data_IF_168500452300
#
_entry.id   IF_168500452300
#
_cell.length_a   1.000
_cell.length_b   1.000
_cell.length_c   1.000
_cell.angle_alpha   90.00
_cell.angle_beta   90.00
_cell.angle_gamma   90.00
#
_symmetry.space_group_name_H-M   'P 1'
#
loop_
_entity.id
_entity.type
_entity.pdbx_description
1 polymer ?
#
# COMPACT_ATOMS: atom_id res chain seq x y z
N UNK A 1 9.32 47.81 33.01
CA UNK A 1 10.69 47.40 33.67
C UNK A 1 10.83 45.99 33.16
N UNK A 2 12.21 46.73 32.53
CA UNK A 2 12.58 45.59 31.12
C UNK A 2 13.67 44.29 32.03
N UNK A 3 13.85 43.27 31.49
CA UNK A 3 14.67 42.27 31.44
C UNK A 3 14.83 41.79 29.97
N UNK A 4 15.80 42.21 29.56
CA UNK A 4 16.83 41.50 28.29
C UNK A 4 17.85 40.53 28.39
N UNK A 5 18.18 39.68 28.50
CA UNK A 5 19.03 38.68 28.50
C UNK A 5 19.48 38.34 26.74
N UNK A 6 20.89 39.10 26.74
CA UNK A 6 21.74 39.04 25.54
C UNK A 6 22.85 38.17 25.48
N UNK A 7 23.22 36.67 24.69
CA UNK A 7 24.03 36.41 25.10
C UNK A 7 24.87 36.04 23.52
N UNK A 8 25.81 36.63 23.98
CA UNK A 8 27.14 36.86 22.78
C UNK A 8 27.81 36.03 22.58
N UNK A 9 27.73 35.55 21.20
CA UNK A 9 29.36 35.07 20.92
C UNK A 9 30.41 34.19 21.53
N UNK A 10 30.99 33.15 21.26
CA UNK A 10 32.21 32.62 20.41
C UNK A 10 32.86 31.66 19.39
N UNK A 11 33.45 32.86 18.11
CA UNK A 11 33.50 32.04 17.54
C UNK A 11 34.96 31.03 17.75
N UNK A 12 35.24 29.77 17.07
CA UNK A 12 36.44 29.05 17.76
C UNK A 12 37.00 28.24 15.99
N UNK A 13 37.96 28.96 15.85
CA UNK A 13 38.94 28.73 14.16
C UNK A 13 39.31 26.94 14.22
N UNK A 14 39.26 26.60 13.15
CA UNK A 14 40.23 25.92 12.54
C UNK A 14 39.95 24.52 13.58
N UNK A 15 39.94 23.48 11.96
CA UNK A 15 41.28 22.67 11.21
C UNK A 15 40.55 21.97 10.39
N UNK A 16 41.33 22.51 9.41
CA UNK A 16 41.01 21.60 7.96
C UNK A 16 42.08 20.46 8.12
N UNK A 17 41.70 19.14 8.07
CA UNK A 17 42.15 18.10 7.41
C UNK A 17 41.55 17.75 6.29
N UNK A 18 42.13 18.07 5.23
CA UNK A 18 42.21 17.69 4.00
C UNK A 18 42.78 15.89 3.76
N UNK A 19 41.77 15.13 3.79
CA UNK A 19 41.73 13.92 4.31
C UNK A 19 41.86 13.15 2.29
N UNK A 20 42.73 13.23 1.48
CA UNK A 20 42.32 12.95 -0.03
C UNK A 20 42.47 11.41 0.04
N UNK A 21 40.96 11.07 0.07
CA UNK A 21 40.34 9.45 -0.35
C UNK A 21 40.45 9.52 -1.59
N UNK A 22 41.47 8.71 -2.48
CA UNK A 22 41.46 8.04 -3.68
C UNK A 22 40.48 6.93 -3.91
N UNK A 23 39.55 7.75 -4.77
CA UNK A 23 38.20 7.21 -5.41
C UNK A 23 38.84 5.65 -6.35
N UNK A 24 38.56 5.05 -5.97
CA UNK A 24 38.20 3.65 -6.55
C UNK A 24 37.06 3.18 -7.03
N UNK A 25 37.13 3.94 -8.72
CA UNK A 25 35.40 3.35 -9.27
C UNK A 25 35.00 2.33 -9.75
N UNK A 26 34.88 1.81 -8.59
CA UNK A 26 34.20 0.44 -8.89
C UNK A 26 32.51 0.45 -9.77
N UNK A 27 33.24 -0.06 -11.12
CA UNK A 27 31.77 -0.01 -11.69
C UNK A 27 30.80 -1.14 -11.08
N UNK A 28 30.76 -1.30 -10.07
CA UNK A 28 29.47 -2.01 -9.63
C UNK A 28 28.23 -1.38 -10.04
N UNK A 29 27.35 -2.11 -11.72
CA UNK A 29 26.14 -2.29 -12.16
C UNK A 29 25.96 -3.14 -11.39
N UNK A 30 24.36 -2.19 -11.08
CA UNK A 30 23.37 -2.82 -9.80
C UNK A 30 22.93 -3.86 -11.12
N UNK A 31 23.10 -5.35 -10.52
CA UNK A 31 22.72 -6.13 -11.21
C UNK A 31 20.83 -6.22 -10.96
N UNK A 32 20.10 -5.15 -11.29
CA UNK A 32 18.63 -5.76 -11.56
C UNK A 32 18.18 -7.10 -11.26
N UNK A 33 17.86 -7.69 -10.33
CA UNK A 33 17.32 -9.05 -10.23
C UNK A 33 16.18 -8.56 -10.91
N UNK A 34 15.85 -9.45 -11.85
CA UNK A 34 14.47 -8.90 -12.78
C UNK A 34 13.95 -10.10 -11.80
N UNK A 35 12.44 -9.76 -11.48
CA UNK A 35 11.67 -10.50 -10.15
C UNK A 35 11.66 -11.95 -11.20
N UNK A 36 11.27 -13.45 -10.51
CA UNK A 36 11.03 -14.45 -11.06
C UNK A 36 10.26 -14.61 -11.84
N UNK A 37 10.26 -15.04 -13.20
CA UNK A 37 9.01 -14.90 -13.99
C UNK A 37 8.39 -16.15 -13.81
N UNK A 38 7.30 -16.74 -13.29
CA UNK A 38 6.36 -17.54 -13.68
C UNK A 38 5.58 -18.32 -14.70
N UNK A 39 5.74 -19.08 -15.66
CA UNK A 39 4.77 -19.53 -16.61
C UNK A 39 3.29 -19.46 -16.22
N UNK A 40 2.63 -19.19 -16.09
CA UNK A 40 0.92 -18.60 -15.29
C UNK A 40 0.26 -20.04 -15.29
N UNK A 41 0.36 -20.67 -16.08
CA UNK A 41 -0.28 -21.77 -15.77
C UNK A 41 -0.62 -22.72 -15.10
N UNK A 42 0.33 -22.63 -13.92
CA UNK A 42 0.86 -23.50 -12.53
C UNK A 42 -0.38 -23.06 -11.35
N UNK A 43 0.32 -21.63 -11.44
CA UNK A 43 0.30 -20.76 -10.07
C UNK A 43 -1.52 -20.03 -10.12
N UNK A 44 -2.39 -19.94 -11.24
CA UNK A 44 -3.21 -19.30 -11.49
C UNK A 44 -4.77 -20.22 -11.33
N UNK A 45 -4.67 -21.68 -11.21
CA UNK A 45 -5.29 -22.42 -11.18
C UNK A 45 -5.77 -23.48 -10.13
N UNK A 46 -5.71 -22.83 -8.78
CA UNK A 46 -5.62 -23.17 -7.67
C UNK A 46 -7.20 -22.26 -7.25
N UNK A 47 -7.98 -22.95 -7.77
CA UNK A 47 -9.84 -22.32 -7.42
C UNK A 47 -10.10 -22.20 -5.79
N UNK A 48 -9.19 -23.25 -5.04
CA UNK A 48 -9.36 -22.33 -3.47
C UNK A 48 -8.80 -21.61 -3.09
N UNK A 49 -7.61 -20.83 -3.89
CA UNK A 49 -7.01 -19.50 -3.53
C UNK A 49 -7.20 -18.58 -4.63
N UNK A 50 -8.57 -18.35 -5.22
CA UNK A 50 -8.80 -17.35 -5.53
C UNK A 50 -9.01 -15.67 -4.83
N UNK A 51 -7.34 -15.75 -5.11
CA UNK A 51 -7.51 -14.56 -4.02
C UNK A 51 -8.19 -12.99 -4.96
N UNK A 52 -8.04 -11.63 -4.03
CA UNK A 52 -9.15 -10.48 -4.90
C UNK A 52 -8.37 -10.06 -6.09
N UNK A 53 -8.87 -10.29 -6.98
CA UNK A 53 -8.95 -9.97 -8.25
C UNK A 53 -8.97 -8.36 -8.64
N UNK A 54 -8.20 -7.69 -9.51
CA UNK A 54 -8.74 -6.28 -10.42
C UNK A 54 -8.26 -6.05 -11.59
N UNK A 55 -9.02 -6.13 -11.99
CA UNK A 55 -8.75 -5.40 -13.52
C UNK A 55 -7.97 -4.23 -14.29
N UNK A 56 -7.43 -4.12 -14.69
CA UNK A 56 -6.88 -3.22 -15.32
C UNK A 56 -7.27 -3.02 -16.80
N UNK A 57 -8.34 -2.83 -17.67
CA UNK A 57 -8.64 -3.32 -18.31
C UNK A 57 -8.14 -2.10 -19.66
N UNK A 58 -7.89 -0.48 -19.41
CA UNK A 58 -7.04 -0.06 -20.07
C UNK A 58 -5.41 -0.72 -20.53
N UNK A 59 -5.05 -1.57 -19.87
CA UNK A 59 -3.83 -1.89 -19.54
C UNK A 59 -3.85 -3.16 -20.27
N UNK A 60 -4.43 -4.21 -20.10
CA UNK A 60 -4.69 -5.78 -20.55
C UNK A 60 -4.27 -6.33 -19.44
N UNK A 61 -4.31 -6.03 -18.18
CA UNK A 61 -3.95 -6.60 -17.39
C UNK A 61 -4.19 -7.11 -16.01
N UNK A 62 -4.31 -7.82 -15.19
CA UNK A 62 -4.93 -8.06 -13.76
C UNK A 62 -3.87 -8.12 -12.61
N UNK A 63 -4.50 -7.56 -11.03
CA UNK A 63 -4.03 -7.36 -10.17
C UNK A 63 -4.55 -8.43 -9.37
N UNK A 64 -3.75 -9.49 -8.83
CA UNK A 64 -4.18 -10.44 -7.73
C UNK A 64 -3.60 -10.07 -6.33
N UNK A 65 -4.42 -10.30 -5.44
CA UNK A 65 -3.95 -9.80 -4.09
C UNK A 65 -4.40 -11.54 -3.32
N UNK A 66 -3.40 -12.72 -3.18
CA UNK A 66 -3.30 -13.50 -2.04
C UNK A 66 -2.58 -13.30 -1.06
N UNK A 67 -3.08 -14.09 0.09
CA UNK A 67 -2.19 -14.36 1.25
C UNK A 67 -0.76 -14.09 1.51
N UNK A 68 0.04 -14.68 0.00
CA UNK A 68 1.37 -15.26 0.21
C UNK A 68 1.84 -14.18 -0.98
N UNK A 69 1.10 -13.22 -1.31
CA UNK A 69 1.77 -11.56 -2.10
C UNK A 69 0.82 -10.94 -2.94
N UNK A 70 1.52 -10.36 -3.84
CA UNK A 70 1.21 -9.21 -4.93
C UNK A 70 0.99 -9.54 -5.75
N UNK A 71 0.30 -10.00 -7.34
CA UNK A 71 0.57 -10.12 -8.40
C UNK A 71 0.25 -9.81 -9.75
N UNK A 72 0.84 -9.45 -10.52
CA UNK A 72 0.64 -8.58 -11.44
C UNK A 72 0.54 -9.82 -13.18
N UNK A 73 -1.05 -10.05 -13.19
CA UNK A 73 -0.86 -10.57 -14.41
C UNK A 73 -0.98 -9.89 -15.71
N UNK A 74 -0.44 -10.45 -16.44
CA UNK A 74 -0.34 -10.40 -18.36
C UNK A 74 -1.29 -10.79 -18.86
N UNK A 75 -2.37 -10.14 -19.66
CA UNK A 75 -3.19 -10.93 -20.73
C UNK A 75 -2.65 -11.15 -22.26
N UNK A 76 -1.99 -10.05 -22.83
CA UNK A 76 -0.99 -10.49 -23.76
C UNK A 76 -0.29 -11.95 -23.56
N UNK A 77 0.54 -11.32 -23.08
CA UNK A 77 1.43 -12.30 -22.74
C UNK A 77 1.69 -13.71 -21.85
N UNK A 78 0.16 -13.53 -21.05
CA UNK A 78 0.04 -14.69 -20.15
C UNK A 78 1.27 -15.14 -18.77
N UNK A 79 2.12 -13.60 -18.68
CA UNK A 79 3.05 -13.74 -17.57
C UNK A 79 2.28 -13.26 -16.14
N UNK A 80 2.66 -14.48 -15.20
CA UNK A 80 2.67 -13.69 -13.85
C UNK A 80 3.60 -13.29 -13.38
N UNK A 81 3.29 -11.97 -12.86
CA UNK A 81 4.72 -11.28 -12.27
C UNK A 81 4.35 -11.57 -10.69
N UNK A 82 5.04 -12.12 -9.91
CA UNK A 82 5.21 -11.88 -8.42
C UNK A 82 5.92 -10.58 -7.86
N UNK A 83 5.03 -10.02 -6.90
CA UNK A 83 6.08 -8.71 -5.95
C UNK A 83 5.58 -8.44 -4.94
N UNK A 84 6.84 -8.65 -4.37
CA UNK A 84 7.07 -8.67 -3.16
C UNK A 84 7.03 -7.47 -2.35
N UNK A 85 6.06 -6.92 -1.21
CA UNK A 85 5.52 -6.34 -0.28
C UNK A 85 6.32 -6.15 1.04
N UNK A 86 7.00 -5.21 1.40
CA UNK A 86 7.70 -5.11 2.52
C UNK A 86 7.19 -5.18 3.20
N UNK A 87 7.75 -5.65 4.71
CA UNK A 87 6.63 -5.80 5.90
C UNK A 87 5.65 -6.34 5.78
N UNK A 88 5.40 -7.59 5.03
CA UNK A 88 3.71 -7.96 4.33
C UNK A 88 3.41 -8.40 5.37
N UNK A 89 1.79 -8.16 5.85
CA UNK A 89 1.12 -8.73 7.30
C UNK A 89 -0.07 -9.22 6.40
N UNK A 90 -0.37 -10.45 7.24
CA UNK A 90 -1.93 -11.30 6.53
C UNK A 90 -2.32 -11.60 7.82
N UNK A 91 -3.32 -11.21 8.24
CA UNK A 91 -4.32 -11.61 9.62
C UNK A 91 -5.26 -12.53 9.00
N UNK A 92 -5.38 -14.06 9.28
CA UNK A 92 -5.74 -14.74 8.82
C UNK A 92 -6.67 -15.39 9.90
N UNK A 93 -7.53 -15.03 10.62
CA UNK A 93 -8.21 -15.26 11.62
C UNK A 93 -10.29 -15.67 11.08
N UNK A 94 -10.87 -16.34 11.74
CA UNK A 94 -11.80 -16.51 11.20
C UNK A 94 -12.83 -15.26 10.94
N UNK A 95 -12.76 -14.15 12.03
CA UNK A 95 -13.22 -12.96 11.76
C UNK A 95 -12.39 -12.13 11.55
N UNK A 96 -11.54 -12.05 11.05
CA UNK A 96 -10.47 -10.88 10.10
C UNK A 96 -10.84 -10.82 8.88
N UNK A 97 -11.19 -9.50 8.62
CA UNK A 97 -11.36 -9.59 6.71
C UNK A 97 -9.81 -9.34 6.45
N UNK A 98 -9.31 -10.39 5.23
CA UNK A 98 -8.25 -10.10 4.32
C UNK A 98 -8.22 -8.69 4.27
N UNK A 99 -7.20 -7.94 3.71
CA UNK A 99 -6.45 -6.96 3.02
C UNK A 99 -7.66 -6.77 1.21
N UNK A 100 -7.20 -5.76 1.37
CA UNK A 100 -8.03 -5.63 -0.15
C UNK A 100 -7.02 -4.96 -1.05
N UNK A 101 -7.33 -4.61 -2.40
CA UNK A 101 -6.39 -4.08 -3.58
C UNK A 101 -7.37 -2.83 -4.35
N UNK A 102 -7.20 -1.77 -4.67
CA UNK A 102 -7.74 -1.37 -5.95
C UNK A 102 -6.73 -0.51 -6.68
N UNK A 103 -6.90 -0.61 -8.09
CA UNK A 103 -6.28 0.03 -9.09
C UNK A 103 -6.73 1.58 -9.04
N UNK A 104 -5.52 2.37 -9.32
CA UNK A 104 -5.36 3.55 -8.69
C UNK A 104 -5.77 4.40 -10.38
N UNK A 105 -5.47 5.74 -10.23
CA UNK A 105 -5.79 6.32 -12.04
C UNK A 105 -4.34 6.39 -12.91
N UNK A 106 -3.30 6.02 -12.42
CA UNK A 106 -2.38 5.86 -13.48
C UNK A 106 -2.10 3.81 -13.50
N UNK A 107 -2.87 3.27 -12.95
CA UNK A 107 -3.23 1.77 -13.11
C UNK A 107 -2.41 1.39 -12.30
N UNK A 108 -1.39 2.04 -10.96
CA UNK A 108 -0.87 1.38 -9.29
C UNK A 108 -1.53 0.29 -8.80
N UNK A 109 -1.35 -0.39 -8.29
CA UNK A 109 -1.91 -1.06 -7.44
C UNK A 109 -1.62 -0.11 -6.03
N UNK A 110 -2.74 -0.16 -5.41
CA UNK A 110 -2.97 0.47 -3.60
C UNK A 110 -3.35 -1.13 -2.75
N UNK A 111 -3.10 -1.37 -1.83
CA UNK A 111 -2.92 -2.27 -1.34
C UNK A 111 -3.21 -2.14 0.08
N UNK A 112 -3.83 -2.31 1.02
CA UNK A 112 -4.24 -2.05 2.39
C UNK A 112 -3.50 -3.04 3.32
N UNK A 113 -3.66 -2.52 4.60
CA UNK A 113 -3.07 -4.09 5.91
C UNK A 113 -4.27 -3.82 6.29
N UNK A 114 -5.28 -5.09 6.64
CA UNK A 114 -5.97 -5.54 7.44
C UNK A 114 -5.84 -5.22 8.94
N UNK A 115 -4.35 -4.69 9.55
CA UNK A 115 -4.19 -4.84 10.86
C UNK A 115 -3.49 -3.37 11.02
N UNK A 116 -3.12 -3.01 10.57
CA UNK A 116 -2.14 -0.79 10.71
C UNK A 116 -2.83 -0.24 9.87
N UNK A 117 -2.63 0.70 10.22
CA UNK A 117 -2.81 1.82 8.97
C UNK A 117 -1.85 2.47 7.77
N UNK A 118 -1.17 1.20 7.00
CA UNK A 118 -0.41 1.06 6.58
C UNK A 118 -0.89 0.69 4.87
N UNK A 119 -0.63 1.13 4.10
CA UNK A 119 -0.74 1.27 2.88
C UNK A 119 0.29 0.75 1.62
N UNK A 120 0.13 -0.35 0.52
CA UNK A 120 1.52 -0.23 -0.12
C UNK A 120 1.00 0.67 -1.71
N UNK A 121 1.64 0.89 -2.12
CA UNK A 121 1.52 1.52 -3.69
C UNK A 121 2.76 0.51 -4.42
N UNK A 122 2.07 0.02 -5.73
CA UNK A 122 2.86 -0.95 -6.11
C UNK A 122 3.20 0.11 -7.69
N UNK A 123 4.52 1.08 -8.19
CA UNK A 123 4.75 1.82 -9.26
C UNK A 123 4.11 0.51 -10.37
N UNK A 124 3.16 0.78 -11.70
CA UNK A 124 2.67 -0.31 -12.57
C UNK A 124 3.90 -0.26 -13.84
N UNK A 125 4.99 0.58 -13.63
CA UNK A 125 5.79 0.47 -14.64
C UNK A 125 7.21 -0.30 -14.39
N UNK A 126 7.73 0.10 -12.74
CA UNK A 126 8.90 -0.27 -12.41
C UNK A 126 8.70 -1.53 -10.63
N UNK A 127 7.12 -1.58 -10.90
CA UNK A 127 6.86 -2.01 -10.06
C UNK A 127 7.61 -2.81 -8.67
N UNK A 128 7.92 -1.18 -8.42
CA UNK A 128 8.67 -0.35 -7.12
C UNK A 128 7.55 -0.59 -6.37
N UNK A 129 7.64 -1.29 -5.11
CA UNK A 129 6.71 -1.12 -3.67
C UNK A 129 7.32 0.37 -2.79
N UNK A 130 6.26 0.77 -2.51
CA UNK A 130 6.60 2.29 -1.32
C UNK A 130 5.43 1.51 -0.58
N UNK A 131 6.03 2.12 0.69
CA UNK A 131 4.77 2.11 1.99
C UNK A 131 4.58 3.28 2.47
N UNK A 132 3.24 3.41 2.93
CA UNK A 132 2.92 4.78 3.40
C UNK A 132 2.00 4.56 4.18
N UNK A 133 2.48 5.07 5.59
CA UNK A 133 1.94 4.89 6.94
C UNK A 133 0.41 5.94 7.12
N UNK A 134 0.03 6.16 7.44
CA UNK A 134 -1.43 7.28 7.27
C UNK A 134 -1.50 7.87 8.94
N UNK A 135 -1.57 9.27 8.13
CA UNK A 135 -1.44 10.15 9.37
C UNK A 135 -3.35 10.09 9.74
N UNK A 136 -4.27 9.35 10.76
CA UNK A 136 -5.54 9.26 10.96
C UNK A 136 -6.17 10.58 11.57
N UNK A 137 -7.15 11.24 11.14
CA UNK A 137 -7.69 12.10 11.82
C UNK A 137 -8.39 11.80 12.90
N UNK A 138 -8.32 10.54 13.64
CA UNK A 138 -9.60 9.77 14.37
C UNK A 138 -8.82 8.59 14.49
N UNK A 139 -9.19 7.68 15.87
CA UNK A 139 -8.97 6.68 15.65
C UNK A 139 -7.14 6.24 16.10
N UNK A 140 -6.06 7.37 16.31
CA UNK A 140 -4.92 7.15 15.98
C UNK A 140 -4.06 5.98 17.13
N UNK A 141 -4.93 6.13 18.03
CA UNK A 141 -4.81 5.27 19.47
C UNK A 141 -5.40 3.57 19.13
N UNK A 142 -5.48 3.00 18.23
CA UNK A 142 -6.34 1.96 18.00
C UNK A 142 -5.49 1.03 16.62
N UNK A 143 -5.43 0.30 16.33
CA UNK A 143 -5.13 -0.94 15.46
C UNK A 143 -5.91 -0.72 14.17
N UNK A 144 -6.14 0.32 13.33
CA UNK A 144 -6.88 0.30 11.90
C UNK A 144 -5.80 -0.22 10.77
N UNK A 145 -7.00 -1.49 10.62
CA UNK A 145 -6.47 -1.99 9.35
C UNK A 145 -8.00 -1.80 8.47
N UNK A 146 -7.70 -1.58 6.83
CA UNK A 146 -8.59 -1.75 5.76
C UNK A 146 -8.95 -2.62 5.07
N UNK A 147 -10.19 -3.41 4.96
CA UNK A 147 -10.54 -4.96 4.09
C UNK A 147 -11.20 -4.40 2.80
N UNK A 148 -11.44 -3.36 2.73
CA UNK A 148 -11.79 -2.76 1.17
C UNK A 148 -11.57 -1.10 0.87
N UNK A 149 -11.12 -1.52 -0.50
CA UNK A 149 -10.61 0.04 -1.08
C UNK A 149 -10.90 0.38 -2.20
N UNK A 150 -11.55 1.25 -2.24
CA UNK A 150 -12.06 1.45 -4.24
C UNK A 150 -11.30 2.85 -4.23
N UNK A 151 -11.12 3.17 -5.53
CA UNK A 151 -10.12 4.55 -6.05
C UNK A 151 -11.78 5.09 -6.25
N UNK A 152 -12.34 6.66 -6.22
CA UNK A 152 -13.21 7.26 -6.62
C UNK A 152 -12.79 8.59 -7.27
N UNK A 153 -12.51 8.30 -9.20
CA UNK A 153 -12.80 8.87 -10.02
C UNK A 153 -13.30 10.62 -9.93
N UNK A 154 -14.48 10.59 -9.16
CA UNK A 154 -15.18 12.25 -9.26
C UNK A 154 -14.36 12.47 -7.76
N UNK A 155 -13.97 11.83 -7.19
CA UNK A 155 -13.28 12.73 -5.20
C UNK A 155 -11.75 12.97 -5.48
N UNK A 156 -11.12 12.16 -6.76
CA UNK A 156 -9.42 11.85 -6.66
C UNK A 156 -9.29 11.39 -5.83
N UNK A 157 -9.89 10.52 -5.06
CA UNK A 157 -9.43 9.94 -3.34
C UNK A 157 -9.56 8.38 -3.58
N UNK A 158 -8.87 7.82 -2.51
CA UNK A 158 -9.66 6.54 -2.15
C UNK A 158 -10.50 6.01 -1.19
N UNK A 159 -11.29 5.58 -1.21
CA UNK A 159 -12.28 5.14 -0.18
C UNK A 159 -11.76 3.91 0.18
N UNK A 160 -11.89 3.80 1.60
CA UNK A 160 -11.39 2.57 2.49
C UNK A 160 -12.22 1.68 3.45
N UNK A 161 -12.77 1.08 3.72
CA UNK A 161 -13.15 0.52 4.77
C UNK A 161 -12.84 -0.23 5.83
N UNK A 162 -12.41 -0.12 6.96
CA UNK A 162 -12.78 -0.76 8.12
C UNK A 162 -13.17 -2.05 8.96
N UNK A 163 -13.45 -2.92 8.51
CA UNK A 163 -14.36 -4.06 8.93
C UNK A 163 -14.40 -4.03 10.63
N UNK A 164 -13.63 -4.21 11.12
CA UNK A 164 -13.02 -4.39 12.81
C UNK A 164 -13.93 -2.91 13.53
N UNK A 165 -13.51 -1.66 12.88
CA UNK A 165 -14.10 -0.54 13.58
C UNK A 165 -15.41 -0.14 12.88
N UNK A 166 -15.97 -0.97 12.11
CA UNK A 166 -17.12 -0.64 11.31
C UNK A 166 -16.94 0.87 10.98
N UNK A 167 -15.96 1.42 9.99
CA UNK A 167 -15.61 2.82 9.43
C UNK A 167 -15.42 2.62 8.29
N UNK A 168 -15.69 3.96 7.55
CA UNK A 168 -15.64 4.25 6.41
C UNK A 168 -14.57 5.80 6.16
N UNK A 169 -13.66 5.65 5.53
CA UNK A 169 -11.86 6.72 5.72
C UNK A 169 -12.50 6.73 4.16
N UNK A 170 -11.60 8.51 4.12
CA UNK A 170 -11.39 8.81 2.65
C UNK A 170 -9.88 8.87 2.98
N UNK A 171 -9.20 8.46 2.16
CA UNK A 171 -7.60 8.79 2.03
C UNK A 171 -7.23 9.31 0.97
N UNK A 172 -6.34 10.25 1.23
CA UNK A 172 -6.14 10.82 0.01
C UNK A 172 -5.35 10.31 -1.33
N UNK A 173 -5.06 11.12 -2.43
CA UNK A 173 -4.30 10.20 -3.00
C UNK A 173 -2.70 9.93 -3.07
N UNK A 174 -2.37 10.81 -1.91
CA UNK A 174 -0.99 10.99 -1.78
C UNK A 174 -0.78 9.63 -0.72
N UNK A 175 -1.87 9.04 -0.18
CA UNK A 175 -1.71 7.91 0.85
C UNK A 175 -0.84 8.53 1.73
N UNK A 176 -1.04 9.88 2.57
CA UNK A 176 -0.49 10.08 3.74
C UNK A 176 -1.51 10.52 4.38
N UNK A 177 -2.89 10.85 4.48
CA UNK A 177 -4.41 11.23 5.23
C UNK A 177 -4.94 10.36 5.20
N UNK A 178 -5.86 9.82 5.93
CA UNK A 178 -7.31 9.43 6.40
C UNK A 178 -7.96 9.83 7.49
N UNK A 179 -9.30 10.75 6.57
CA UNK A 179 -10.34 10.82 7.18
C UNK A 179 -11.49 9.82 7.77
N UNK A 180 -11.46 9.79 8.52
CA UNK A 180 -12.80 9.06 9.00
C UNK A 180 -14.37 9.88 8.50
N UNK A 181 -14.79 9.27 7.51
CA UNK A 181 -15.98 9.98 6.99
C UNK A 181 -17.32 9.41 7.72
N UNK A 182 -17.57 8.63 8.10
CA UNK A 182 -19.06 7.67 9.27
C UNK A 182 -18.29 6.31 9.82
N UNK A 183 -19.04 5.98 10.90
CA UNK A 183 -18.68 5.19 11.68
C UNK A 183 -20.44 4.63 12.11
N UNK A 184 -20.47 3.18 11.67
CA UNK A 184 -21.42 1.97 11.40
C UNK A 184 -21.48 1.56 13.06
N UNK A 185 -22.41 1.43 14.05
CA UNK A 185 -22.39 0.62 14.92
C UNK A 185 -22.60 -0.85 14.76
N UNK A 186 -21.94 -1.68 14.60
CA UNK A 186 -22.07 -3.17 14.75
C UNK A 186 -22.46 -3.77 13.44
N UNK A 187 -21.18 -3.52 12.32
CA UNK A 187 -21.86 -4.82 11.32
C UNK A 187 -20.53 -6.05 11.19
N UNK A 188 -21.82 -6.72 12.56
CA UNK A 188 -21.09 -8.08 12.96
C UNK A 188 -21.57 -8.91 11.60
N UNK A 189 -20.74 -8.88 10.29
CA UNK A 189 -21.20 -9.93 9.05
C UNK A 189 -19.74 -10.60 8.78
N UNK A 190 -19.40 -12.10 8.36
CA UNK A 190 -18.40 -12.24 7.74
C UNK A 190 -17.97 -11.39 6.95
N UNK A 191 -17.18 -11.29 6.22
CA UNK A 191 -16.42 -10.62 5.19
C UNK A 191 -16.76 -11.53 3.68
N UNK A 192 -17.43 -12.88 3.68
CA UNK A 192 -18.03 -13.07 2.78
C UNK A 192 -19.92 -12.96 2.31
N UNK A 193 -20.14 -11.76 2.98
CA UNK A 193 -21.42 -11.13 2.54
C UNK A 193 -21.22 -10.34 1.65
N UNK A 194 -21.80 -11.08 0.41
CA UNK A 194 -21.30 -10.05 -0.75
C UNK A 194 -22.78 -8.98 -0.80
N UNK A 195 -22.37 -7.69 -0.40
CA UNK A 195 -23.06 -6.88 -0.72
C UNK A 195 -23.49 -6.27 -2.39
N UNK A 196 -23.79 -7.49 -3.05
CA UNK A 196 -24.54 -7.71 -4.25
C UNK A 196 -25.55 -7.26 -4.18
N UNK A 197 -26.80 -6.14 -3.73
CA UNK A 197 -27.87 -6.30 -3.76
C UNK A 197 -27.93 -4.32 -2.89
N UNK A 198 -27.51 -3.86 -3.46
CA UNK A 198 -27.98 -2.28 -3.46
C UNK A 198 -27.42 -1.56 -4.65
N UNK A 199 -27.87 -2.16 -6.15
CA UNK A 199 -27.78 -1.16 -6.98
C UNK A 199 -28.57 -1.72 -8.43
N UNK A 200 -29.57 -1.73 -8.09
CA UNK A 200 -30.48 -1.51 -9.10
C UNK A 200 -31.63 -0.45 -8.92
#
# INVERSE_FOLDING_TARGET
MSNGIVFTSSQALAALLLVSMVGVAGCDAPVASSPPRLTAEASLLDPSDSGRQRNDVVRNRSWILKSDGVFLYHHDTEELVEISIPGWQWVDQPDACPPDLAVGPDGEAVITSNVVAVLWRVDPRTLKVSAFELALDADHNKDVGFSRLVYSAEDGDYIAFSDVHGSLWRIDRSLRVGQKVAQFFHLRGSCSETLARSAE
#
